data_IF_558646953809
#
_entry.id   IF_558646953809
#
_cell.length_a   1.000
_cell.length_b   1.000
_cell.length_c   1.000
_cell.angle_alpha   90.00
_cell.angle_beta   90.00
_cell.angle_gamma   90.00
#
_symmetry.space_group_name_H-M   'P 1'
#
loop_
_entity.id
_entity.type
_entity.pdbx_description
1 polymer ?
#
# COMPACT_ATOMS: atom_id res chain seq x y z
N UNK A 1 12.47 -7.37 0.39
CA UNK A 1 12.00 -6.25 0.21
C UNK A 1 12.48 -5.42 -0.88
N UNK A 2 12.15 -3.93 -1.46
CA UNK A 2 12.49 -3.70 -1.89
C UNK A 2 13.89 -3.43 -2.79
N UNK A 3 15.08 -3.40 -2.10
CA UNK A 3 16.17 -3.53 -1.93
C UNK A 3 16.48 -4.90 -2.66
N UNK A 4 15.97 -6.44 -2.55
CA UNK A 4 16.18 -7.47 -3.01
C UNK A 4 15.40 -7.82 -4.24
N UNK A 5 14.98 -7.09 -4.95
CA UNK A 5 13.57 -7.23 -5.63
C UNK A 5 14.36 -6.08 -6.96
N UNK A 6 15.22 -4.96 -6.88
CA UNK A 6 15.36 -4.03 -7.82
C UNK A 6 14.11 -2.98 -7.79
N UNK A 7 13.57 -3.16 -7.28
CA UNK A 7 11.87 -1.83 -7.53
C UNK A 7 11.98 -0.77 -6.42
N UNK A 8 12.63 0.35 -6.68
CA UNK A 8 13.13 1.53 -5.91
C UNK A 8 11.25 2.31 -6.17
N UNK A 9 10.79 2.13 -7.08
CA UNK A 9 9.14 2.99 -6.46
C UNK A 9 8.54 1.77 -6.37
N UNK A 10 7.08 1.91 -5.54
CA UNK A 10 5.98 1.99 -5.60
C UNK A 10 4.35 2.33 -5.60
N UNK A 11 3.93 2.61 -6.56
CA UNK A 11 2.30 3.07 -6.14
C UNK A 11 1.78 2.47 -4.71
N UNK A 12 0.76 3.77 -3.72
CA UNK A 12 -0.07 3.20 -3.22
C UNK A 12 -1.66 1.74 -4.30
N UNK A 13 -1.79 1.02 -3.31
CA UNK A 13 -3.12 0.78 -4.08
C UNK A 13 -4.07 0.73 -3.15
N UNK A 14 -4.34 1.62 -2.76
CA UNK A 14 -5.77 2.03 -1.97
C UNK A 14 -6.68 2.97 -2.80
N UNK A 15 -7.58 2.72 -2.65
CA UNK A 15 -8.92 3.66 -3.47
C UNK A 15 -8.46 5.26 -3.33
N UNK A 16 -8.49 6.14 -4.35
CA UNK A 16 -8.56 7.29 -4.38
C UNK A 16 -7.15 7.77 -3.84
N UNK A 17 -5.94 7.16 -4.04
CA UNK A 17 -4.85 7.53 -3.74
C UNK A 17 -4.10 6.86 -5.34
N UNK A 18 -2.80 7.73 -5.60
CA UNK A 18 -2.19 7.68 -6.42
C UNK A 18 -0.78 7.74 -6.63
N UNK A 19 -0.49 8.56 -5.38
CA UNK A 19 1.21 8.42 -4.82
C UNK A 19 2.03 7.28 -5.26
N UNK A 20 3.37 8.03 -5.59
CA UNK A 20 4.61 6.54 -5.74
C UNK A 20 5.44 7.03 -3.99
N UNK A 21 5.95 6.11 -4.30
CA UNK A 21 6.98 6.26 -3.00
C UNK A 21 8.80 5.60 -3.41
N UNK A 22 9.67 6.37 -3.31
CA UNK A 22 10.48 6.13 -3.35
C UNK A 22 11.68 5.43 -1.97
N UNK A 23 11.96 4.47 -2.49
CA UNK A 23 12.48 3.84 -1.60
C UNK A 23 14.20 4.53 -0.94
N UNK A 24 15.05 4.38 -2.26
CA UNK A 24 16.14 5.04 -2.45
C UNK A 24 16.23 6.43 -1.51
N UNK A 25 15.23 7.45 -1.85
CA UNK A 25 15.49 8.82 -1.41
C UNK A 25 14.11 9.06 -0.37
N UNK A 26 13.69 8.03 0.74
CA UNK A 26 12.83 8.22 1.43
C UNK A 26 11.38 8.92 1.62
N UNK A 27 11.28 9.54 0.48
CA UNK A 27 10.09 10.41 -0.43
C UNK A 27 8.87 10.34 -0.85
N UNK A 28 7.67 10.90 -1.45
CA UNK A 28 6.97 11.31 -2.54
C UNK A 28 7.25 11.24 -3.75
N UNK A 29 7.42 10.54 -4.45
CA UNK A 29 7.40 10.60 -6.29
C UNK A 29 5.97 10.71 -7.00
N UNK A 30 6.78 11.46 -8.31
CA UNK A 30 5.76 11.63 -9.29
C UNK A 30 5.77 10.17 -10.35
N UNK A 31 4.93 9.86 -11.03
CA UNK A 31 5.05 8.51 -11.77
C UNK A 31 3.99 8.53 -12.88
N UNK A 32 4.44 8.16 -14.38
CA UNK A 32 3.17 7.72 -14.98
C UNK A 32 2.09 6.88 -14.60
N UNK A 33 0.82 7.18 -14.96
CA UNK A 33 -0.22 6.34 -14.92
C UNK A 33 -0.13 5.01 -15.15
N UNK A 34 -0.38 3.75 -14.31
CA UNK A 34 0.06 2.29 -14.26
C UNK A 34 -1.39 2.09 -14.90
N UNK A 35 -1.38 0.53 -15.81
CA UNK A 35 -1.94 -0.46 -15.58
C UNK A 35 -3.09 -0.44 -14.87
N UNK A 36 -4.56 -0.90 -15.26
CA UNK A 36 -5.62 -1.21 -14.55
C UNK A 36 -5.32 -2.71 -14.05
N UNK A 37 -5.50 -2.95 -12.94
CA UNK A 37 -6.35 -2.23 -11.48
C UNK A 37 -5.25 -1.38 -10.71
N UNK A 38 -5.54 -0.39 -10.75
CA UNK A 38 -4.96 1.10 -9.91
C UNK A 38 -4.99 0.80 -8.42
N UNK A 39 -6.36 0.74 -7.30
CA UNK A 39 -6.64 0.12 -6.55
C UNK A 39 -7.44 -1.47 -6.14
N UNK A 40 -7.47 -1.58 -4.99
CA UNK A 40 -8.26 -2.27 -4.04
C UNK A 40 -9.86 -2.25 -4.82
N UNK A 41 -10.76 -3.27 -4.31
CA UNK A 41 -12.12 -3.01 -4.15
C UNK A 41 -12.58 -1.84 -3.40
N UNK A 42 -13.52 -0.84 -3.41
CA UNK A 42 -13.74 0.17 -2.46
C UNK A 42 -14.59 -0.41 -1.00
N UNK A 43 -15.23 -1.39 -1.20
CA UNK A 43 -15.83 -2.08 -0.19
C UNK A 43 -14.94 -3.43 -0.01
N UNK A 44 -13.68 -3.56 0.09
CA UNK A 44 -12.38 -4.29 1.24
C UNK A 44 -12.16 -3.71 2.20
N UNK A 45 -12.55 -4.46 3.19
CA UNK A 45 -11.90 -3.41 4.23
C UNK A 45 -9.98 -3.67 4.60
N UNK A 46 -9.61 -2.81 5.53
CA UNK A 46 -8.28 -2.86 5.47
C UNK A 46 -7.97 -1.74 7.01
N UNK A 47 -7.05 -2.74 8.12
CA UNK A 47 -6.54 -3.97 7.79
C UNK A 47 -7.56 -4.89 7.55
N UNK A 48 -7.09 -5.80 7.31
CA UNK A 48 -7.61 -7.18 6.79
C UNK A 48 -9.43 -7.11 6.82
N UNK A 49 -10.06 -8.49 6.25
CA UNK A 49 -11.28 -9.00 6.61
C UNK A 49 -11.98 -8.34 8.01
N UNK A 50 -12.50 -7.74 7.82
CA UNK A 50 -13.86 -6.78 9.03
C UNK A 50 -13.44 -7.94 10.10
N UNK A 51 -13.85 -9.35 9.68
CA UNK A 51 -15.12 -10.57 10.46
C UNK A 51 -13.09 -11.21 11.62
N UNK A 52 -12.57 -10.77 10.78
CA UNK A 52 -11.17 -11.45 11.25
C UNK A 52 -9.91 -10.36 11.77
N UNK A 53 -10.32 -9.16 11.94
CA UNK A 53 -9.74 -8.26 12.80
C UNK A 53 -10.08 -7.70 14.19
N UNK A 54 -9.13 -8.38 15.71
CA UNK A 54 -9.73 -8.06 16.45
C UNK A 54 -9.52 -6.68 16.67
N UNK A 55 -10.92 -5.80 17.45
CA UNK A 55 -10.33 -4.52 18.08
C UNK A 55 -9.58 -3.86 18.22
N UNK A 56 -9.02 -4.87 19.36
CA UNK A 56 -7.61 -4.79 19.77
C UNK A 56 -6.35 -4.92 19.31
N UNK A 57 -6.39 -5.15 18.11
CA UNK A 57 -5.72 -5.51 17.04
C UNK A 57 -3.69 -4.84 17.16
N UNK A 58 -4.10 -3.32 17.29
CA UNK A 58 -2.62 -2.70 17.33
C UNK A 58 -2.01 -2.98 18.72
N UNK A 59 -2.36 -3.42 19.97
CA UNK A 59 -2.72 -3.89 20.95
C UNK A 59 -1.67 -5.12 20.78
N UNK A 60 -2.28 -5.84 20.16
CA UNK A 60 -1.23 -7.22 19.55
C UNK A 60 -0.01 -7.16 18.70
N UNK A 61 0.25 -5.88 18.13
CA UNK A 61 1.47 -5.79 17.48
C UNK A 61 2.94 -5.93 18.91
N UNK A 62 3.86 -6.63 18.23
CA UNK A 62 4.70 -6.99 19.24
C UNK A 62 5.83 -6.19 18.58
#
# INVERSE_FOLDING_TARGET
HASDTGHPYIQSFEPGEDWFWSYPDSQFAEGPQLAEPTSHPADQAAPGPADRVPSNWQDLLH
#
